data_IF_643686199203
#
_entry.id   IF_643686199203
#
_cell.length_a   1.000
_cell.length_b   1.000
_cell.length_c   1.000
_cell.angle_alpha   90.00
_cell.angle_beta   90.00
_cell.angle_gamma   90.00
#
_symmetry.space_group_name_H-M   'P 1'
#
loop_
_entity.id
_entity.type
_entity.pdbx_description
1 polymer ?
#
# COMPACT_ATOMS: atom_id res chain seq x y z
N UNK A 1 -0.70 -28.55 13.15
CA UNK A 1 -1.21 -28.35 11.98
C UNK A 1 -0.91 -27.31 11.52
N UNK A 2 -0.59 -27.11 9.91
CA UNK A 2 -0.30 -25.82 9.62
C UNK A 2 -1.47 -25.00 9.29
N UNK A 3 -1.21 -23.39 9.39
CA UNK A 3 -2.48 -22.87 8.93
C UNK A 3 -1.93 -22.00 8.13
N UNK A 4 -2.39 -21.54 6.82
CA UNK A 4 -2.37 -20.41 5.68
C UNK A 4 -3.49 -19.68 5.52
N UNK A 5 -3.47 -18.77 5.06
CA UNK A 5 -4.12 -18.03 4.81
C UNK A 5 -3.78 -16.32 4.25
N UNK A 6 -4.74 -15.75 3.39
CA UNK A 6 -4.83 -14.57 2.64
C UNK A 6 -5.57 -13.38 3.59
N UNK A 7 -4.93 -12.28 4.57
CA UNK A 7 -5.10 -11.27 5.03
C UNK A 7 -5.41 -10.17 4.53
N UNK A 8 -6.88 -9.90 3.62
CA UNK A 8 -6.37 -8.77 2.55
C UNK A 8 -7.10 -7.72 3.32
N UNK A 9 -6.15 -6.84 3.35
CA UNK A 9 -6.71 -5.44 4.27
C UNK A 9 -7.17 -4.29 2.83
N UNK A 10 -8.35 -3.91 3.22
CA UNK A 10 -9.41 -3.10 2.75
C UNK A 10 -9.34 -1.87 3.29
N UNK A 11 -10.04 -0.63 2.64
CA UNK A 11 -10.47 0.48 3.35
C UNK A 11 -10.12 1.80 2.37
N UNK A 12 -10.83 2.94 3.10
CA UNK A 12 -10.57 4.21 2.36
C UNK A 12 -9.07 4.71 2.30
N UNK A 13 -8.56 5.99 1.58
CA UNK A 13 -7.52 6.63 1.67
C UNK A 13 -6.66 6.62 2.65
N UNK A 14 -5.76 6.55 3.21
CA UNK A 14 -5.40 7.10 4.56
C UNK A 14 -5.82 6.90 5.64
N UNK A 15 -6.39 6.24 5.84
CA UNK A 15 -6.91 5.19 6.98
C UNK A 15 -5.50 4.22 8.37
N UNK A 16 -4.85 4.46 7.38
CA UNK A 16 -3.06 3.77 7.51
C UNK A 16 -3.12 1.96 7.31
N UNK A 17 -3.62 1.65 6.17
CA UNK A 17 -3.47 -0.02 5.74
C UNK A 17 -2.21 -0.35 5.75
N UNK A 18 -1.21 0.65 4.40
CA UNK A 18 -0.23 0.30 4.45
C UNK A 18 1.10 0.70 5.80
N UNK A 19 0.11 1.36 6.95
CA UNK A 19 1.08 2.01 8.26
C UNK A 19 0.53 0.36 9.16
N UNK A 20 -0.55 0.25 8.96
CA UNK A 20 -0.87 -1.43 9.52
C UNK A 20 -0.32 -2.42 9.25
N UNK A 21 0.09 -2.55 7.86
CA UNK A 21 0.84 -4.09 7.29
C UNK A 21 1.91 -4.11 7.42
N UNK A 22 2.49 -2.77 7.19
CA UNK A 22 4.36 -2.74 7.78
C UNK A 22 3.96 -3.46 8.69
N UNK A 23 3.08 -2.68 9.84
CA UNK A 23 3.35 -3.19 11.67
C UNK A 23 2.95 -4.78 11.51
N UNK A 24 2.19 -5.15 11.23
CA UNK A 24 2.08 -6.78 11.21
C UNK A 24 2.96 -7.75 10.74
N UNK A 25 3.78 -7.07 9.18
CA UNK A 25 5.20 -7.92 8.84
C UNK A 25 5.95 -7.77 9.42
N UNK A 26 6.28 -6.57 10.29
CA UNK A 26 7.80 -6.14 11.22
C UNK A 26 8.88 -5.16 10.02
N UNK A 27 7.66 -5.37 8.84
CA UNK A 27 9.04 -4.90 8.07
C UNK A 27 8.70 -3.64 6.64
N UNK A 28 9.19 -3.08 6.53
CA UNK A 28 8.74 -1.53 5.61
C UNK A 28 8.84 -2.40 4.37
N UNK A 29 7.59 -2.64 3.69
CA UNK A 29 7.35 -3.62 2.23
C UNK A 29 6.18 -2.37 1.32
N UNK A 30 5.05 -1.87 2.21
CA UNK A 30 4.32 -0.87 1.68
C UNK A 30 5.29 1.12 1.85
N UNK A 31 5.32 1.68 0.86
CA UNK A 31 5.36 3.14 1.42
C UNK A 31 4.13 3.95 1.97
N UNK A 32 4.52 4.81 3.16
CA UNK A 32 3.90 5.61 3.56
C UNK A 32 3.43 6.74 3.73
N UNK A 33 2.54 7.84 2.91
CA UNK A 33 2.73 9.05 3.09
C UNK A 33 1.57 9.25 3.35
N UNK A 34 1.04 11.28 3.64
CA UNK A 34 -0.33 11.31 4.20
C UNK A 34 -1.04 11.87 2.56
N UNK A 35 -0.71 11.29 1.78
CA UNK A 35 -1.41 11.43 0.53
C UNK A 35 -2.12 10.87 0.01
N UNK A 36 -3.03 10.89 -1.05
CA UNK A 36 -4.01 9.88 -1.20
C UNK A 36 -3.19 9.19 -2.64
N UNK A 37 -3.52 8.11 -2.77
CA UNK A 37 -3.05 7.07 -3.71
C UNK A 37 -1.65 7.22 -3.38
N UNK A 38 -0.83 7.05 -2.61
CA UNK A 38 0.02 6.12 -1.89
C UNK A 38 0.25 4.97 -2.54
N UNK A 39 -0.73 3.99 -1.97
CA UNK A 39 -0.34 2.57 -2.98
C UNK A 39 -1.41 2.57 -4.26
N UNK A 40 -0.85 1.95 -4.76
CA UNK A 40 -1.50 2.00 -6.16
C UNK A 40 -1.25 0.41 -6.72
N UNK A 41 -0.52 -0.41 -6.29
CA UNK A 41 -0.54 -1.70 -6.64
C UNK A 41 -0.76 -2.85 -5.30
N UNK A 42 -1.55 -3.85 -5.42
CA UNK A 42 -1.80 -4.47 -4.14
C UNK A 42 -0.23 -5.25 -4.51
N UNK A 43 0.13 -5.34 -2.71
CA UNK A 43 1.01 -5.73 -2.46
C UNK A 43 1.11 -6.71 -1.31
N UNK A 44 2.04 -7.90 -1.41
CA UNK A 44 1.79 -8.94 -0.61
C UNK A 44 2.85 -8.36 0.31
N UNK A 45 2.33 -8.87 2.04
CA UNK A 45 3.44 -9.08 2.29
C UNK A 45 3.21 -10.36 3.29
N UNK A 46 4.20 -11.38 3.34
CA UNK A 46 4.38 -12.63 4.11
C UNK A 46 4.84 -12.67 5.41
N UNK A 47 4.30 -13.61 6.68
CA UNK A 47 4.99 -13.72 8.10
C UNK A 47 4.33 -15.12 8.50
N UNK A 48 5.81 -15.50 8.04
CA UNK A 48 6.09 -17.03 8.75
C UNK A 48 6.16 -17.42 9.80
N UNK A 49 5.33 -18.22 10.42
CA UNK A 49 5.45 -19.16 11.88
C UNK A 49 6.26 -20.16 11.65
N UNK A 50 6.33 -21.32 12.74
CA UNK A 50 6.49 -22.91 12.74
C UNK A 50 5.00 -23.48 12.10
N UNK A 51 4.11 -22.98 12.64
CA UNK A 51 2.76 -23.90 12.48
C UNK A 51 2.12 -22.63 11.97
N UNK A 52 2.54 -21.59 11.20
CA UNK A 52 1.50 -20.99 10.02
C UNK A 52 2.39 -20.46 9.33
N UNK A 53 1.17 -19.92 8.00
CA UNK A 53 1.73 -18.57 7.16
C UNK A 53 0.56 -17.47 7.01
N UNK A 54 1.03 -16.35 7.29
CA UNK A 54 0.20 -15.24 6.99
C UNK A 54 0.69 -14.56 5.65
N UNK A 55 -0.30 -14.84 4.65
CA UNK A 55 -0.19 -13.55 3.69
C UNK A 55 -1.08 -12.37 3.80
N UNK A 56 -0.67 -11.13 4.32
CA UNK A 56 -1.11 -10.18 4.57
C UNK A 56 -0.99 -9.26 2.78
N UNK A 57 -2.18 -8.85 2.70
CA UNK A 57 -2.56 -7.74 1.15
C UNK A 57 -2.57 -6.48 1.77
N UNK A 58 -1.57 -5.42 1.46
CA UNK A 58 -2.00 -4.06 0.85
C UNK A 58 -2.95 -3.53 0.02
N UNK A 59 -3.75 -2.83 -0.28
CA UNK A 59 -4.74 -2.57 -1.10
C UNK A 59 -4.50 -0.86 -1.14
N UNK A 60 -4.90 -0.34 -2.31
CA UNK A 60 -5.19 0.94 -3.12
C UNK A 60 -6.01 1.41 -2.40
N UNK A 61 -6.13 2.52 -1.76
CA UNK A 61 -7.52 3.44 -1.16
C UNK A 61 -8.72 2.91 -1.84
N UNK A 62 -10.07 2.86 -1.56
CA UNK A 62 -11.06 2.51 -2.23
C UNK A 62 -11.29 4.43 -2.85
N UNK A 63 -11.57 4.69 -3.74
CA UNK A 63 -12.08 5.74 -4.13
C UNK A 63 -13.34 5.69 -5.39
N UNK A 64 -13.97 6.89 -5.49
CA UNK A 64 -14.45 6.97 -6.53
C UNK A 64 -13.67 7.40 -8.24
N UNK A 65 -13.35 6.27 -8.96
CA UNK A 65 -12.29 6.54 -10.30
C UNK A 65 -12.96 7.69 -11.02
N UNK A 66 -11.55 8.85 -11.42
CA UNK A 66 -12.28 9.67 -12.53
C UNK A 66 -11.48 9.41 -13.97
N UNK A 67 -10.25 8.66 -13.59
CA UNK A 67 -9.61 7.84 -14.68
C UNK A 67 -9.01 6.44 -14.71
N UNK A 68 -9.04 6.03 -15.95
CA UNK A 68 -8.12 4.26 -16.09
C UNK A 68 -7.46 3.65 -15.12
N UNK A 69 -6.35 4.48 -14.56
CA UNK A 69 -5.34 4.26 -13.43
C UNK A 69 -6.09 4.05 -11.65
N UNK A 70 -7.10 4.98 -11.44
CA UNK A 70 -7.81 4.50 -10.36
C UNK A 70 -8.47 3.51 -11.05
N UNK A 71 -9.45 3.40 -11.79
CA UNK A 71 -10.06 2.13 -12.08
C UNK A 71 -9.28 1.08 -11.84
N UNK A 72 -8.18 0.87 -12.24
CA UNK A 72 -7.03 -0.50 -12.37
C UNK A 72 -7.02 -0.24 -10.74
N UNK A 73 -6.83 0.79 -9.66
CA UNK A 73 -5.91 0.66 -8.50
C UNK A 73 -7.73 0.04 -7.61
N UNK A 74 -8.17 0.14 -8.22
CA UNK A 74 -10.00 -0.09 -7.52
C UNK A 74 -10.43 -1.77 -7.82
N UNK A 75 -10.25 -2.05 -9.05
CA UNK A 75 -9.85 -3.62 -9.25
C UNK A 75 -8.67 -3.93 -8.22
N UNK A 76 -7.68 -3.73 -8.16
CA UNK A 76 -6.62 -4.27 -6.76
C UNK A 76 -7.76 -4.82 -5.80
N UNK A 77 -8.70 -3.10 -5.20
CA UNK A 77 -9.10 -3.15 -3.92
C UNK A 77 -10.06 -4.29 -4.15
N UNK A 78 -11.27 -4.30 -5.15
CA UNK A 78 -12.10 -5.33 -5.62
C UNK A 78 -11.54 -7.14 -5.53
N UNK A 79 -10.68 -7.69 -6.06
CA UNK A 79 -10.36 -8.69 -6.39
C UNK A 79 -9.77 -8.79 -5.13
N UNK A 80 -9.03 -8.15 -4.13
CA UNK A 80 -8.95 -8.53 -2.66
C UNK A 80 -10.32 -9.23 -1.47
N UNK A 81 -11.69 -8.66 -1.94
CA UNK A 81 -12.51 -9.05 -1.68
C UNK A 81 -12.58 -10.47 -2.26
N UNK A 82 -12.41 -10.79 -2.95
CA UNK A 82 -12.90 -12.34 -3.31
C UNK A 82 -11.92 -13.48 -3.50
N UNK A 83 -10.51 -13.00 -3.05
CA UNK A 83 -9.59 -14.20 -2.02
C UNK A 83 -9.23 -14.35 -0.76
N UNK A 84 -9.81 -13.11 0.07
CA UNK A 84 -9.72 -13.17 1.61
C UNK A 84 -10.08 -14.25 2.40
N UNK A 85 -9.00 -15.35 3.36
CA UNK A 85 -9.58 -16.05 4.13
C UNK A 85 -9.63 -15.08 5.67
N UNK A 86 -9.23 -14.10 5.32
CA UNK A 86 -9.66 -13.31 6.45
C UNK A 86 -9.81 -11.77 5.81
N UNK A 87 -10.74 -11.18 6.21
CA UNK A 87 -10.81 -9.73 5.45
C UNK A 87 -10.74 -8.65 6.89
N UNK A 88 -9.52 -7.41 6.85
CA UNK A 88 -9.45 -6.35 7.81
C UNK A 88 -10.24 -5.47 6.93
N UNK A 89 -11.14 -5.21 7.06
CA UNK A 89 -12.04 -3.44 6.95
C UNK A 89 -11.47 -2.54 7.96
N UNK A 90 -10.41 -1.57 7.38
CA UNK A 90 -9.59 -0.36 7.82
C UNK A 90 -10.44 0.92 7.89
N UNK A 91 -10.92 1.59 9.10
CA UNK A 91 -10.97 2.88 9.05
C UNK A 91 -9.84 3.38 10.32
N UNK A 92 -10.66 4.62 10.20
CA UNK A 92 -9.74 5.65 11.26
C UNK A 92 -10.84 6.86 12.31
N UNK A 93 -10.58 6.99 13.00
CA UNK A 93 -11.12 7.80 13.93
C UNK A 93 -12.27 9.42 12.92
N UNK A 94 -11.26 9.72 11.88
CA UNK A 94 -12.53 11.09 11.01
C UNK A 94 -12.42 10.50 10.08
N UNK A 95 -12.57 9.35 9.59
CA UNK A 95 -13.34 8.28 8.53
C UNK A 95 -15.29 8.33 8.79
N UNK A 96 -15.67 8.90 7.42
CA UNK A 96 -17.15 8.24 7.36
C UNK A 96 -17.22 7.21 6.54
N UNK A 97 -17.78 6.83 6.62
CA UNK A 97 -18.71 5.42 5.93
C UNK A 97 -19.47 5.65 4.91
N UNK A 98 -20.00 7.46 4.76
CA UNK A 98 -20.96 7.42 3.76
C UNK A 98 -20.41 8.09 2.53
N UNK A 99 -18.88 7.98 2.64
CA UNK A 99 -17.77 8.32 0.80
C UNK A 99 -17.44 7.34 0.35
N UNK A 100 -17.79 5.43 0.47
CA UNK A 100 -17.89 4.54 -0.21
C UNK A 100 -19.14 3.49 0.30
N UNK A 101 -20.33 4.19 0.22
CA UNK A 101 -21.16 2.83 1.05
C UNK A 101 -21.25 1.60 -0.28
N UNK A 102 -21.30 1.77 -1.40
CA UNK A 102 -21.08 0.37 -2.07
C UNK A 102 -20.24 -0.36 -1.69
N UNK A 103 -19.12 0.49 -1.48
CA UNK A 103 -17.83 -0.94 -1.16
C UNK A 103 -18.00 -1.29 0.15
N UNK A 104 -18.88 -1.05 1.02
CA UNK A 104 -18.99 -1.26 2.56
C UNK A 104 -20.58 -2.25 2.37
N UNK A 105 -21.34 -2.18 1.51
CA UNK A 105 -22.44 -3.13 1.18
C UNK A 105 -21.42 -4.46 0.63
N UNK A 106 -20.58 -4.22 -0.13
CA UNK A 106 -20.06 -5.27 -0.73
C UNK A 106 -19.07 -6.39 0.63
N UNK A 107 -18.48 -5.30 1.63
CA UNK A 107 -17.69 -5.72 2.50
C UNK A 107 -19.04 -6.26 3.40
N UNK A 108 -19.74 -6.07 3.53
CA UNK A 108 -21.17 -6.73 4.22
C UNK A 108 -21.58 -8.65 4.34
N UNK A 109 -21.49 -8.24 2.73
CA UNK A 109 -21.91 -9.76 2.36
C UNK A 109 -20.63 -10.61 1.76
N UNK A 110 -19.45 -10.46 2.35
CA UNK A 110 -18.21 -11.03 1.91
C UNK A 110 -18.43 -12.31 3.07
N UNK A 111 -18.29 -13.35 2.86
CA UNK A 111 -18.31 -14.49 3.63
C UNK A 111 -17.23 -15.00 4.34
N UNK A 112 -16.07 -14.23 3.73
CA UNK A 112 -14.71 -14.18 5.07
C UNK A 112 -14.87 -13.69 6.06
N UNK A 113 -14.35 -14.22 7.50
CA UNK A 113 -14.38 -13.56 8.42
C UNK A 113 -14.03 -12.37 8.66
N UNK A 114 -14.90 -11.25 8.94
CA UNK A 114 -14.38 -9.54 9.06
C UNK A 114 -13.90 -9.54 10.50
N UNK A 115 -12.78 -8.62 10.42
CA UNK A 115 -12.69 -8.13 11.35
C UNK A 115 -12.34 -6.36 10.76
N UNK A 116 -13.05 -5.37 12.02
CA UNK A 116 -13.38 -4.12 11.61
C UNK A 116 -11.70 -3.55 12.50
N UNK A 117 -11.16 -2.80 11.69
CA UNK A 117 -9.96 -2.26 12.35
C UNK A 117 -10.41 -0.67 12.39
N UNK A 118 -10.59 -0.37 13.96
CA UNK A 118 -10.17 1.48 14.07
C UNK A 118 -9.23 1.61 14.25
N UNK A 119 -8.53 2.50 13.30
CA UNK A 119 -7.42 2.70 13.50
C UNK A 119 -6.91 3.99 14.03
N UNK A 120 -5.49 4.39 13.70
CA UNK A 120 -5.52 6.27 14.83
C UNK A 120 -5.86 6.74 16.38
N UNK A 121 -6.32 5.49 16.84
CA UNK A 121 -6.91 5.72 18.05
C UNK A 121 -6.71 6.86 19.45
N UNK A 122 -5.07 6.44 19.14
CA UNK A 122 -4.08 7.90 20.00
C UNK A 122 -4.74 9.22 19.44
N UNK A 123 -5.35 9.62 18.75
CA UNK A 123 -5.73 11.02 18.24
C UNK A 123 -7.36 11.27 18.89
N UNK A 124 -7.90 10.38 19.48
CA UNK A 124 -9.43 10.13 20.08
C UNK A 124 -9.44 10.21 21.95
N UNK A 125 -10.16 10.35 22.55
CA UNK A 125 -10.26 10.00 23.84
C UNK A 125 -10.95 8.93 23.91
N UNK A 126 -11.26 7.96 24.97
CA UNK A 126 -12.07 6.92 25.10
C UNK A 126 -13.54 7.09 24.83
N UNK A 127 -13.92 8.27 25.57
CA UNK A 127 -15.82 8.48 24.81
C UNK A 127 -15.78 8.72 23.87
N UNK A 128 -15.11 9.39 23.09
CA UNK A 128 -15.29 9.08 21.41
C UNK A 128 -15.18 8.07 21.02
N UNK A 129 -14.14 6.96 21.23
CA UNK A 129 -14.05 5.83 20.77
C UNK A 129 -15.14 4.79 20.99
N UNK A 130 -15.82 5.28 22.20
CA UNK A 130 -17.32 4.11 22.42
C UNK A 130 -18.05 4.39 21.67
N UNK A 131 -18.16 5.86 21.19
CA UNK A 131 -19.43 6.44 20.90
C UNK A 131 -19.11 5.77 19.21
N UNK A 132 -18.18 5.84 18.51
CA UNK A 132 -17.78 4.95 17.41
C UNK A 132 -17.63 3.61 17.08
N UNK A 133 -17.09 2.88 18.17
CA UNK A 133 -17.21 1.78 18.07
C UNK A 133 -18.97 1.86 18.41
N UNK A 134 -19.84 1.91 18.67
CA UNK A 134 -20.92 1.70 18.67
C UNK A 134 -21.74 1.95 17.00
N UNK A 135 -21.29 2.73 16.72
CA UNK A 135 -21.37 3.26 15.72
C UNK A 135 -21.63 2.19 14.60
N UNK A 136 -20.11 2.21 14.78
CA UNK A 136 -19.72 0.97 13.27
C UNK A 136 -20.14 -0.38 13.46
N UNK A 137 -20.62 -0.63 14.84
CA UNK A 137 -21.19 -2.22 15.24
C UNK A 137 -22.46 -1.89 15.26
N UNK A 138 -23.51 -1.23 14.70
CA UNK A 138 -24.77 -1.25 14.18
C UNK A 138 -24.59 -1.19 12.29
N UNK A 139 -23.22 -0.64 12.02
CA UNK A 139 -23.31 -0.52 10.27
C UNK A 139 -22.96 -2.17 9.76
N UNK A 140 -21.84 -2.77 10.62
CA UNK A 140 -20.93 -4.19 10.57
C UNK A 140 -21.16 -5.23 11.76
N UNK A 141 -23.02 -5.50 11.90
CA UNK A 141 -22.87 -6.39 12.93
C UNK A 141 -22.12 -7.47 13.27
N UNK A 142 -21.46 -7.91 11.84
CA UNK A 142 -21.09 -9.45 12.12
C UNK A 142 -19.58 -9.14 11.88
N UNK A 143 -19.09 -7.68 11.90
CA UNK A 143 -17.64 -7.87 12.13
C UNK A 143 -16.97 -7.71 13.79
N UNK A 144 -16.16 -8.33 14.27
CA UNK A 144 -15.16 -8.04 14.91
C UNK A 144 -14.79 -6.87 14.92
N UNK A 145 -14.69 -6.37 15.96
CA UNK A 145 -14.27 -4.98 16.06
C UNK A 145 -12.50 -5.13 16.83
N UNK A 146 -11.48 -4.17 16.23
CA UNK A 146 -10.23 -3.92 17.02
C UNK A 146 -10.20 -2.44 16.55
N UNK A 147 -10.19 -1.80 17.99
CA UNK A 147 -9.54 -0.62 18.07
C UNK A 147 -8.06 -0.88 18.01
N UNK A 148 -7.32 0.15 17.19
CA UNK A 148 -5.61 0.27 17.22
C UNK A 148 -5.18 1.53 17.22
N UNK A 149 -3.82 1.26 16.79
CA UNK A 149 -2.98 2.66 16.58
C UNK A 149 -2.07 1.65 15.62
N UNK A 150 -1.82 1.70 14.73
CA UNK A 150 -1.15 0.84 13.93
C UNK A 150 0.62 1.70 14.08
N UNK A 151 0.63 3.37 14.26
CA UNK A 151 1.53 3.96 14.39
C UNK A 151 2.43 3.55 15.82
N UNK A 152 1.53 3.38 17.26
CA UNK A 152 1.95 3.48 18.32
C UNK A 152 2.18 1.83 18.79
N UNK A 153 1.66 1.02 17.50
CA UNK A 153 1.65 -0.61 17.31
C UNK A 153 0.70 -1.27 18.78
N UNK A 154 -0.26 0.18 19.18
CA UNK A 154 -1.00 -0.08 20.25
C UNK A 154 -1.99 -1.12 19.63
N UNK A 155 -2.39 -2.64 20.93
CA UNK A 155 -3.19 -3.78 20.46
C UNK A 155 -3.14 -4.94 19.44
N UNK A 156 -1.69 -4.44 18.54
CA UNK A 156 -1.38 -5.35 17.51
C UNK A 156 -1.65 -6.85 17.50
N UNK A 157 -0.83 -6.93 18.85
CA UNK A 157 -0.59 -8.57 19.07
C UNK A 157 -2.21 -9.07 19.57
N UNK A 158 -3.10 -8.68 20.01
CA UNK A 158 -4.37 -9.09 20.25
C UNK A 158 -4.94 -9.64 18.52
N UNK A 159 -5.07 -8.59 17.89
CA UNK A 159 -5.07 -8.60 16.18
C UNK A 159 -4.28 -9.75 15.30
N UNK A 160 -3.21 -9.58 15.72
CA UNK A 160 -2.20 -10.84 15.36
C UNK A 160 -2.84 -12.09 15.36
N UNK A 161 -3.02 -12.30 17.20
CA UNK A 161 -3.48 -13.76 17.77
C UNK A 161 -4.32 -14.16 17.32
N UNK A 162 -5.94 -13.41 16.98
CA UNK A 162 -7.08 -13.07 15.97
C UNK A 162 -6.81 -13.68 14.81
N UNK A 163 -6.10 -12.99 13.90
CA UNK A 163 -6.00 -13.39 12.81
C UNK A 163 -5.10 -14.96 12.56
N UNK A 164 -4.37 -15.33 13.39
CA UNK A 164 -3.94 -16.53 13.22
C UNK A 164 -4.88 -17.59 13.56
N UNK A 165 -5.19 -17.26 14.89
CA UNK A 165 -6.69 -18.45 15.24
C UNK A 165 -7.77 -18.63 14.01
N UNK A 166 -8.04 -17.32 13.30
CA UNK A 166 -9.38 -17.58 11.80
C UNK A 166 -8.98 -18.27 11.09
N UNK A 167 -7.08 -18.44 10.46
CA UNK A 167 -6.37 -19.38 9.14
C UNK A 167 -6.99 -20.35 9.42
N UNK A 168 -7.74 -20.69 8.13
CA UNK A 168 -7.81 -22.10 7.38
C UNK A 168 -6.53 -23.27 7.75
N UNK A 169 -6.68 -24.37 7.86
CA UNK A 169 -5.90 -25.38 7.57
C UNK A 169 -5.54 -25.71 6.15
N UNK A 170 -4.15 -25.07 5.89
CA UNK A 170 -3.58 -25.34 4.79
C UNK A 170 -1.76 -25.46 4.95
N UNK A 171 -1.67 -25.86 4.01
CA UNK A 171 0.13 -25.60 3.60
C UNK A 171 0.66 -24.30 3.40
N UNK A 172 1.69 -23.95 3.50
CA UNK A 172 2.13 -22.78 3.11
C UNK A 172 1.91 -22.74 1.56
N UNK A 173 2.04 -21.12 1.26
CA UNK A 173 1.70 -20.77 0.02
C UNK A 173 3.35 -20.74 -0.34
N UNK A 174 3.78 -19.90 0.07
CA UNK A 174 5.62 -19.44 -0.44
C UNK A 174 6.23 -19.68 0.28
N UNK A 175 7.48 -19.26 -0.17
CA UNK A 175 8.18 -20.34 0.91
C UNK A 175 8.87 -19.36 1.93
N UNK A 176 9.17 -20.07 3.08
CA UNK A 176 9.38 -19.87 4.65
C UNK A 176 10.46 -18.61 4.43
N UNK A 177 11.62 -18.43 3.77
CA UNK A 177 12.08 -17.20 3.91
C UNK A 177 11.58 -15.86 2.48
N UNK A 178 10.58 -16.46 2.32
CA UNK A 178 10.03 -15.01 1.26
C UNK A 178 9.03 -14.29 2.17
N UNK A 179 9.55 -12.96 1.59
CA UNK A 179 9.07 -11.92 2.74
C UNK A 179 7.97 -11.23 1.83
N UNK A 180 7.86 -11.40 0.55
CA UNK A 180 7.28 -10.53 -0.31
C UNK A 180 6.60 -11.26 -1.80
N UNK A 181 5.78 -10.84 -2.51
CA UNK A 181 5.52 -11.11 -3.72
C UNK A 181 6.16 -10.38 -5.08
N UNK A 182 6.68 -8.87 -4.18
CA UNK A 182 7.57 -8.19 -5.42
C UNK A 182 8.89 -8.40 -5.78
N UNK A 183 9.40 -7.80 -7.30
CA UNK A 183 10.83 -7.70 -6.83
C UNK A 183 11.92 -6.96 -6.30
N UNK A 184 12.78 -6.74 -6.64
CA UNK A 184 13.70 -5.76 -5.64
C UNK A 184 13.33 -4.51 -6.89
N UNK A 185 13.16 -4.29 -8.10
CA UNK A 185 12.56 -3.17 -8.83
C UNK A 185 11.49 -2.95 -8.43
N UNK A 186 10.64 -3.51 -8.11
CA UNK A 186 9.20 -2.40 -7.44
C UNK A 186 9.62 -1.74 -6.18
N UNK A 187 9.89 -2.32 -5.73
CA UNK A 187 10.73 -1.51 -4.14
C UNK A 187 11.65 -0.25 -4.84
N UNK A 188 12.38 -0.43 -5.78
CA UNK A 188 12.97 0.89 -6.31
C UNK A 188 12.00 1.82 -6.81
N UNK A 189 11.26 1.84 -7.68
CA UNK A 189 9.91 2.27 -7.76
C UNK A 189 9.34 3.43 -6.82
N UNK A 190 9.00 2.19 -5.92
CA UNK A 190 8.03 2.97 -4.94
C UNK A 190 8.80 3.72 -3.76
N UNK A 191 10.07 4.02 -3.89
CA UNK A 191 10.50 4.47 -2.74
C UNK A 191 11.36 5.27 -3.75
N UNK A 192 11.19 6.07 -4.53
CA UNK A 192 11.48 6.93 -5.67
C UNK A 192 10.59 7.65 -5.56
N UNK A 193 9.39 6.96 -6.03
CA UNK A 193 7.12 7.49 -6.26
C UNK A 193 6.96 8.55 -4.49
N UNK A 194 7.69 7.37 -3.45
CA UNK A 194 7.64 8.31 -2.15
C UNK A 194 8.37 9.84 -1.72
N UNK A 195 9.31 9.43 -2.76
CA UNK A 195 9.90 10.75 -3.09
C UNK A 195 8.95 12.15 -3.33
N UNK A 196 8.98 10.95 -4.56
CA UNK A 196 7.77 12.68 -5.52
C UNK A 196 7.03 12.64 -4.15
N UNK A 197 5.84 12.03 -3.50
CA UNK A 197 4.80 11.97 -2.90
C UNK A 197 5.26 13.11 -1.87
N UNK A 198 6.33 13.39 -1.52
CA UNK A 198 7.05 13.92 0.07
C UNK A 198 7.60 15.55 -0.42
N UNK A 199 8.08 15.54 -1.52
CA UNK A 199 8.46 16.57 -2.43
C UNK A 199 8.13 17.67 -2.99
N UNK A 200 6.99 16.91 -3.32
CA UNK A 200 5.83 17.98 -4.71
C UNK A 200 4.67 17.89 -4.39
N UNK A 201 3.87 18.95 -5.22
CA UNK A 201 2.38 19.03 -4.19
C UNK A 201 1.13 18.92 -5.97
N UNK A 202 0.12 19.55 -4.84
CA UNK A 202 -1.03 19.38 -5.93
C UNK A 202 -0.78 18.15 -6.88
N UNK A 203 -0.90 18.68 -8.27
CA UNK A 203 -1.25 17.31 -9.30
C UNK A 203 0.07 16.46 -9.65
N UNK A 204 1.43 16.91 -8.92
CA UNK A 204 2.68 16.29 -9.89
C UNK A 204 2.36 14.99 -9.24
N UNK A 205 2.61 14.10 -7.89
CA UNK A 205 2.71 13.28 -7.43
C UNK A 205 1.54 12.49 -7.99
N UNK A 206 0.74 12.22 -8.22
CA UNK A 206 -0.53 12.28 -8.78
C UNK A 206 -0.52 11.87 -10.54
N UNK A 207 0.42 12.35 -10.99
CA UNK A 207 0.94 12.49 -12.87
C UNK A 207 1.93 11.55 -13.41
N UNK A 208 2.72 11.27 -12.26
CA UNK A 208 3.86 10.66 -12.15
C UNK A 208 3.78 9.40 -12.35
N UNK A 209 4.36 7.97 -12.88
CA UNK A 209 4.69 6.94 -12.89
C UNK A 209 6.59 6.66 -12.82
N UNK A 210 7.30 5.83 -12.08
CA UNK A 210 8.16 5.08 -12.37
C UNK A 210 9.00 3.95 -12.64
N UNK A 211 9.57 4.14 -13.73
CA UNK A 211 10.07 2.49 -14.02
C UNK A 211 11.35 2.57 -14.18
N UNK A 212 12.13 0.96 -13.85
CA UNK A 212 13.59 0.89 -13.19
C UNK A 212 13.84 0.06 -14.76
N UNK A 213 14.65 1.37 -16.10
CA UNK A 213 15.05 0.36 -16.82
C UNK A 213 16.58 -0.51 -16.57
N UNK A 214 17.40 0.04 -15.53
CA UNK A 214 18.38 -0.60 -15.32
C UNK A 214 18.61 -1.20 -13.62
N UNK A 215 18.91 -2.31 -13.25
CA UNK A 215 19.19 -2.93 -12.10
C UNK A 215 20.20 -4.05 -12.17
N UNK A 216 21.81 -3.35 -11.84
CA UNK A 216 22.27 -4.06 -11.77
C UNK A 216 23.39 -4.35 -10.14
N UNK A 217 23.43 -5.73 -9.69
CA UNK A 217 23.67 -5.84 -8.18
C UNK A 217 24.96 -6.44 -8.44
N UNK A 218 26.17 -5.75 -8.08
CA UNK A 218 27.27 -6.75 -8.06
C UNK A 218 27.58 -6.73 -5.51
N UNK A 219 28.80 -7.58 -5.84
CA UNK A 219 28.81 -7.82 -4.42
C UNK A 219 28.99 -6.07 -3.57
N UNK A 220 29.33 -5.44 -4.20
CA UNK A 220 29.32 -4.11 -3.28
C UNK A 220 28.61 -2.84 -3.63
N UNK A 221 27.93 -2.95 -4.70
CA UNK A 221 27.10 -2.08 -5.13
C UNK A 221 25.89 -2.12 -6.31
N UNK A 222 24.60 -1.74 -6.10
CA UNK A 222 23.84 -1.66 -6.87
C UNK A 222 23.85 -0.18 -7.88
N UNK A 223 23.70 -0.51 -9.22
CA UNK A 223 23.73 0.37 -10.18
C UNK A 223 21.86 0.34 -10.69
N UNK A 224 21.26 1.52 -10.58
CA UNK A 224 20.03 1.97 -10.98
C UNK A 224 19.90 3.02 -11.93
N UNK A 225 19.21 2.89 -12.98
CA UNK A 225 18.57 3.76 -14.09
C UNK A 225 17.26 4.02 -13.64
N UNK A 226 16.54 4.82 -13.54
CA UNK A 226 14.71 5.01 -13.97
C UNK A 226 14.45 6.02 -14.04
N UNK A 227 13.31 6.23 -14.45
CA UNK A 227 12.84 6.69 -15.54
C UNK A 227 11.43 7.18 -14.90
N UNK A 228 11.37 8.94 -14.88
CA UNK A 228 10.55 8.82 -14.30
C UNK A 228 9.34 9.75 -15.43
N UNK A 229 8.22 9.29 -15.52
CA UNK A 229 7.31 9.53 -16.30
C UNK A 229 6.05 10.61 -16.10
N UNK A 230 6.02 11.89 -16.73
CA UNK A 230 5.11 13.03 -16.51
C UNK A 230 4.16 13.04 -17.34
N UNK A 231 3.01 13.66 -17.20
CA UNK A 231 2.17 13.80 -18.28
C UNK A 231 2.49 15.19 -19.01
N UNK A 232 2.52 16.21 -18.75
CA UNK A 232 2.77 17.06 -19.77
C UNK A 232 4.41 17.53 -19.48
N UNK A 233 5.06 18.53 -20.33
CA UNK A 233 6.10 19.31 -20.33
C UNK A 233 6.69 20.03 -19.25
N UNK A 234 4.99 20.67 -18.86
CA UNK A 234 5.22 21.52 -17.63
C UNK A 234 5.71 20.86 -16.06
N UNK A 235 4.76 19.45 -15.69
CA UNK A 235 5.37 18.95 -14.57
C UNK A 235 6.77 18.59 -14.74
N UNK A 236 7.18 18.11 -16.07
CA UNK A 236 8.55 17.98 -16.33
C UNK A 236 9.76 18.77 -15.88
N UNK A 237 9.28 20.23 -16.15
CA UNK A 237 10.17 21.21 -15.60
C UNK A 237 10.58 21.61 -14.24
N UNK A 238 9.00 21.14 -13.42
CA UNK A 238 9.12 21.53 -12.05
C UNK A 238 9.34 20.15 -11.87
N UNK A 239 9.44 19.03 -11.66
CA UNK A 239 9.94 18.05 -11.33
C UNK A 239 11.37 17.98 -11.63
N UNK A 240 12.55 18.30 -12.30
CA UNK A 240 13.60 18.77 -12.41
C UNK A 240 13.79 19.93 -11.86
N UNK A 241 12.94 21.11 -11.85
CA UNK A 241 13.54 22.00 -11.25
C UNK A 241 14.53 23.01 -11.52
N UNK A 242 15.00 24.36 -11.08
CA UNK A 242 16.00 25.00 -11.38
C UNK A 242 17.16 24.39 -10.85
N UNK A 243 18.21 24.25 -12.69
CA UNK A 243 19.05 23.75 -12.27
C UNK A 243 18.90 22.32 -11.87
N UNK A 244 17.87 21.70 -12.19
CA UNK A 244 17.56 19.97 -11.45
C UNK A 244 17.87 19.98 -10.43
N UNK A 245 17.87 20.93 -9.37
CA UNK A 245 17.96 20.59 -7.89
C UNK A 245 16.81 19.93 -7.12
N UNK A 246 15.49 20.15 -8.03
CA UNK A 246 14.50 19.57 -7.25
C UNK A 246 14.41 17.58 -7.51
N UNK A 247 14.71 17.48 -8.69
CA UNK A 247 14.95 16.31 -9.02
C UNK A 247 16.78 15.48 -8.21
N UNK A 248 17.58 16.14 -8.16
CA UNK A 248 18.77 16.25 -7.55
C UNK A 248 18.77 15.23 -5.98
N UNK A 249 17.74 16.42 -4.95
CA UNK A 249 16.65 16.20 -3.87
C UNK A 249 16.15 14.79 -3.87
N UNK A 250 15.34 14.42 -4.55
CA UNK A 250 14.37 13.06 -4.70
C UNK A 250 15.55 12.06 -4.87
N UNK A 251 16.36 12.00 -5.77
CA UNK A 251 16.97 10.82 -6.19
C UNK A 251 18.20 11.15 -4.92
N UNK A 252 18.70 12.35 -4.23
CA UNK A 252 19.65 11.62 -3.58
C UNK A 252 18.84 10.79 -1.74
N UNK A 253 17.38 11.57 -2.01
CA UNK A 253 16.20 10.88 -0.71
C UNK A 253 16.15 9.42 -0.85
N UNK A 254 15.99 9.38 -2.06
CA UNK A 254 15.72 7.93 -2.55
C UNK A 254 16.82 6.93 -2.48
N UNK A 255 17.89 7.39 -3.25
CA UNK A 255 19.47 6.55 -2.65
C UNK A 255 19.56 6.42 -0.93
N UNK A 256 19.38 7.00 -0.39
CA UNK A 256 20.04 6.81 1.15
C UNK A 256 18.75 5.51 1.60
N UNK A 257 17.60 5.97 1.35
CA UNK A 257 16.43 4.80 2.05
C UNK A 257 16.74 3.36 1.05
N UNK A 258 17.01 3.19 -0.54
CA UNK A 258 17.48 2.46 -0.98
C UNK A 258 18.89 1.62 -0.27
N UNK A 259 19.37 2.63 -0.06
CA UNK A 259 20.80 1.77 0.56
C UNK A 259 20.42 1.38 2.18
N UNK A 260 19.69 1.71 2.70
CA UNK A 260 18.95 1.29 4.21
C UNK A 260 18.28 0.07 4.17
N UNK A 261 17.32 -0.24 2.38
CA UNK A 261 16.69 -1.03 2.41
C UNK A 261 17.33 -2.60 1.50
N UNK A 262 18.21 -2.12 0.86
CA UNK A 262 19.09 -3.06 0.10
C UNK A 262 20.68 -3.60 1.41
N UNK A 263 20.35 -3.08 2.40
CA UNK A 263 22.07 -3.06 3.30
C UNK A 263 23.26 -2.93 2.29
N UNK A 264 23.14 -1.96 1.24
CA UNK A 264 23.92 -1.62 0.62
C UNK A 264 24.68 -0.50 -0.17
N UNK A 265 25.57 -0.17 -1.02
CA UNK A 265 25.34 1.08 -1.69
C UNK A 265 24.81 0.68 -2.78
N UNK A 266 24.19 2.48 -3.18
CA UNK A 266 23.57 2.31 -4.38
C UNK A 266 24.09 3.59 -5.52
N UNK A 267 24.06 3.45 -6.47
CA UNK A 267 24.37 4.37 -7.80
C UNK A 267 22.82 4.78 -8.35
N UNK A 268 22.38 5.87 -8.03
CA UNK A 268 21.09 5.96 -8.81
C UNK A 268 20.96 6.81 -9.88
N UNK A 269 20.75 6.80 -11.10
CA UNK A 269 20.44 7.66 -12.10
C UNK A 269 19.11 8.32 -12.37
N UNK A 270 18.72 9.32 -12.31
CA UNK A 270 17.00 9.56 -12.68
C UNK A 270 16.81 10.20 -13.97
N UNK A 271 15.87 9.84 -14.65
CA UNK A 271 15.32 10.95 -16.00
C UNK A 271 14.12 10.87 -15.92
N UNK A 272 13.67 12.31 -16.52
CA UNK A 272 12.14 12.45 -16.56
C UNK A 272 12.38 12.53 -17.79
N UNK A 273 11.24 11.99 -18.76
CA UNK A 273 10.47 11.82 -19.65
C UNK A 273 9.03 12.07 -20.12
N UNK A 274 8.29 12.83 -20.79
CA UNK A 274 6.91 13.31 -21.05
C UNK A 274 6.27 11.85 -21.58
N UNK A 275 5.24 11.65 -21.33
CA UNK A 275 4.36 10.13 -21.58
C UNK A 275 2.80 10.93 -21.65
N UNK A 276 2.34 11.60 -22.51
CA UNK A 276 0.98 12.31 -22.63
C UNK A 276 0.39 11.27 -22.89
N UNK A 277 -0.59 12.00 -21.54
CA UNK A 277 -2.21 10.95 -21.01
C UNK A 277 -2.10 9.37 -20.89
N UNK A 278 -0.66 8.88 -20.41
CA UNK A 278 -0.45 7.42 -19.74
C UNK A 278 -1.44 6.94 -18.98
N UNK A 279 -1.91 7.72 -18.25
CA UNK A 279 -2.97 7.45 -16.88
C UNK A 279 -4.77 6.93 -17.84
N UNK A 280 -4.57 7.23 -18.99
CA UNK A 280 -6.02 6.66 -19.40
C UNK A 280 -5.35 5.63 -20.96
N UNK A 281 -4.07 5.23 -20.84
CA UNK A 281 -3.92 4.59 -21.98
C UNK A 281 -3.30 2.89 -21.40
N UNK A 282 -4.56 2.17 -21.84
CA UNK A 282 -4.28 0.86 -21.11
C UNK A 282 -3.04 0.27 -21.25
N UNK A 283 -2.34 -0.08 -22.87
CA UNK A 283 -1.07 -0.67 -23.11
C UNK A 283 -0.06 -0.05 -22.05
N UNK A 284 0.25 1.12 -21.88
CA UNK A 284 0.75 1.83 -20.73
C UNK A 284 1.17 1.59 -19.67
N UNK A 285 -0.53 1.83 -19.11
CA UNK A 285 -1.37 0.95 -17.68
C UNK A 285 -0.36 -0.49 -17.20
N UNK A 286 -1.03 -1.22 -18.61
CA UNK A 286 0.02 -3.04 -18.22
C UNK A 286 1.09 -3.15 -18.35
N UNK A 287 1.69 -1.70 -19.40
CA UNK A 287 3.45 -1.71 -18.83
C UNK A 287 3.93 -1.72 -17.45
N UNK A 288 3.10 -0.56 -16.83
CA UNK A 288 3.50 -0.50 -15.39
C UNK A 288 3.30 -1.43 -14.24
N UNK A 289 1.94 -2.48 -14.55
CA UNK A 289 1.80 -3.35 -13.73
C UNK A 289 0.59 -3.02 -13.45
N UNK A 290 -0.50 -2.32 -13.97
CA UNK A 290 -1.77 -2.20 -13.74
C UNK A 290 -2.36 -2.82 -14.51
N UNK A 291 -3.79 -3.59 -14.32
CA UNK A 291 -4.71 -4.35 -14.82
C UNK A 291 -5.98 -3.21 -15.11
N UNK A 292 -6.20 -2.56 -16.39
CA UNK A 292 -7.30 -1.55 -16.68
C UNK A 292 -8.13 -2.70 -17.01
N UNK A 293 -8.58 -4.01 -17.04
CA UNK A 293 -9.84 -4.85 -17.06
C UNK A 293 -10.63 -5.19 -15.83
#
# INVERSE_FOLDING_TARGET
MHRSGFVNIVGNPNVGKSTLMNALVGERISIITSKAQTTRHRIMGIVNGEDFQIVYSDTPGVLKPNYRLQESMLNFSRSALTDADVLLYVTDVYDSYEKNEEFIEKVKLNPAPLLLIINKIDLIDEEKLVVLVNKWKLLLPKAEIYPVSALEKFNLDNLFSRIKALLPESPAFFDKDQLTDKPSRFFVTEIIREKILLNYDKEIPYSVEVEVEQFQEDERLIRINALIYAERDSQKGILIGHGGKSLKKVGTEARKDMEIFFDKKVFLELFVKVEKDWRNKDIKLRNFGYNPD
#
